data_IF_631190741669
#
_entry.id   IF_631190741669
#
_cell.length_a   1.000
_cell.length_b   1.000
_cell.length_c   1.000
_cell.angle_alpha   90.00
_cell.angle_beta   90.00
_cell.angle_gamma   90.00
#
_symmetry.space_group_name_H-M   'P 1'
#
loop_
_entity.id
_entity.type
_entity.pdbx_description
1 polymer ?
#
# COMPACT_ATOMS: atom_id res chain seq x y z
N UNK A 1 10.79 19.38 12.93
CA UNK A 1 11.46 19.89 12.16
C UNK A 1 11.78 19.08 11.06
N UNK A 2 12.06 17.94 11.40
CA UNK A 2 12.98 16.28 10.50
C UNK A 2 11.46 15.92 9.19
N UNK A 3 10.59 16.23 9.88
CA UNK A 3 9.61 14.62 9.02
C UNK A 3 9.32 16.30 7.81
N UNK A 4 8.73 17.24 7.84
CA UNK A 4 8.37 18.28 6.82
C UNK A 4 9.14 18.82 5.82
N UNK A 5 10.90 18.01 6.17
CA UNK A 5 11.52 18.43 4.79
C UNK A 5 11.57 17.03 4.26
N UNK A 6 11.48 15.79 4.28
CA UNK A 6 11.55 14.68 4.18
C UNK A 6 10.03 14.48 3.11
N UNK A 7 8.78 15.69 3.39
CA UNK A 7 7.64 15.58 2.31
C UNK A 7 7.85 16.30 1.50
N UNK A 8 8.98 17.74 1.82
CA UNK A 8 9.12 18.35 0.46
C UNK A 8 9.94 17.63 -0.74
N UNK A 9 11.08 17.15 0.00
CA UNK A 9 12.05 15.83 -0.77
C UNK A 9 10.95 14.46 -1.15
N UNK A 10 10.04 14.70 -0.95
CA UNK A 10 8.96 13.32 -1.69
C UNK A 10 8.36 14.01 -2.75
N UNK A 11 8.08 15.04 -2.61
CA UNK A 11 7.30 16.21 -3.82
C UNK A 11 8.34 15.89 -4.55
N UNK A 12 9.56 16.49 -4.57
CA UNK A 12 10.62 16.66 -5.79
C UNK A 12 11.06 15.29 -6.07
N UNK A 13 11.04 14.59 -5.50
CA UNK A 13 11.64 12.88 -6.12
C UNK A 13 10.70 12.57 -6.91
N UNK A 14 9.39 13.07 -7.03
CA UNK A 14 8.18 12.58 -7.87
C UNK A 14 7.84 13.34 -9.33
N UNK A 15 8.99 14.19 -9.73
CA UNK A 15 8.82 15.02 -10.16
C UNK A 15 9.70 14.10 -11.79
N UNK A 16 10.38 13.17 -11.40
CA UNK A 16 10.94 12.29 -12.76
C UNK A 16 9.98 11.49 -13.16
N UNK A 17 9.80 11.86 -14.61
CA UNK A 17 8.98 11.19 -15.93
C UNK A 17 8.96 10.01 -15.52
N UNK A 18 9.77 8.63 -15.15
CA UNK A 18 9.94 7.55 -14.81
C UNK A 18 8.72 7.15 -13.42
N UNK A 19 9.60 7.56 -12.36
CA UNK A 19 8.75 8.10 -10.96
C UNK A 19 7.14 8.08 -11.19
N UNK A 20 6.88 9.09 -12.10
CA UNK A 20 5.15 9.63 -12.12
C UNK A 20 4.56 8.20 -12.96
N UNK A 21 5.30 7.33 -13.79
CA UNK A 21 3.97 6.44 -14.89
C UNK A 21 3.73 5.36 -13.69
N UNK A 22 4.59 4.55 -13.00
CA UNK A 22 4.58 3.25 -12.03
C UNK A 22 3.71 3.85 -10.89
N UNK A 23 4.06 5.11 -9.91
CA UNK A 23 3.21 5.70 -8.87
C UNK A 23 1.94 5.53 -9.79
N UNK A 24 1.39 5.85 -10.48
CA UNK A 24 0.41 6.80 -11.31
C UNK A 24 -0.50 5.22 -11.36
N UNK A 25 0.54 4.15 -12.07
CA UNK A 25 -0.53 2.83 -12.33
C UNK A 25 -0.78 2.08 -10.60
N UNK A 26 -0.07 2.62 -9.61
CA UNK A 26 -0.46 2.01 -8.28
C UNK A 26 -1.65 2.56 -8.03
N UNK A 27 -1.20 4.00 -8.03
CA UNK A 27 -2.34 5.04 -7.36
C UNK A 27 -4.04 4.71 -8.31
N UNK A 28 -3.95 4.61 -9.70
CA UNK A 28 -5.05 4.06 -10.01
C UNK A 28 -5.97 2.23 -9.73
N UNK A 29 -4.86 1.52 -9.42
CA UNK A 29 -5.27 0.39 -8.82
C UNK A 29 -5.98 0.75 -7.30
N UNK A 30 -5.48 1.90 -6.39
CA UNK A 30 -6.10 1.96 -5.08
C UNK A 30 -7.23 2.84 -5.23
N UNK A 31 -7.22 3.97 -6.59
CA UNK A 31 -8.65 4.52 -6.85
C UNK A 31 -9.55 3.39 -7.35
N UNK A 32 -9.56 2.72 -8.13
CA UNK A 32 -10.27 1.61 -8.15
C UNK A 32 -10.52 0.47 -6.97
N UNK A 33 -10.10 0.45 -5.78
CA UNK A 33 -9.98 -0.40 -4.62
C UNK A 33 -11.20 0.25 -3.64
N UNK A 34 -10.76 1.69 -3.71
CA UNK A 34 -11.68 2.59 -2.88
C UNK A 34 -12.94 2.80 -3.75
N UNK A 35 -13.05 2.89 -5.17
CA UNK A 35 -14.08 2.33 -6.00
C UNK A 35 -15.11 1.46 -5.62
N UNK A 36 -14.42 0.46 -5.67
CA UNK A 36 -15.15 -1.22 -5.32
C UNK A 36 -15.90 -0.99 -3.46
N UNK A 37 -14.71 -0.54 -2.52
CA UNK A 37 -15.29 -0.77 -1.75
C UNK A 37 -16.55 0.78 -1.31
N UNK A 38 -16.72 1.39 -2.11
CA UNK A 38 -17.44 2.27 -1.79
C UNK A 38 -18.74 1.92 -2.32
N UNK A 39 -18.60 1.49 -3.51
CA UNK A 39 -20.15 0.47 -3.95
C UNK A 39 -20.48 -0.70 -2.86
N UNK A 40 -19.63 -1.38 -2.54
CA UNK A 40 -19.58 -2.51 -1.81
C UNK A 40 -20.62 -2.13 -0.59
N UNK A 41 -19.62 -1.18 0.07
CA UNK A 41 -20.28 -0.17 1.32
C UNK A 41 -21.94 0.40 1.61
N UNK A 42 -22.47 -0.05 0.00
CA UNK A 42 -23.69 1.12 -0.19
C UNK A 42 -24.73 -0.44 -0.02
N UNK A 43 -24.12 -1.43 -0.27
CA UNK A 43 -25.24 -2.64 0.29
C UNK A 43 -25.25 -3.18 1.92
N UNK A 44 -24.35 -2.45 2.56
CA UNK A 44 -24.03 -3.11 4.02
C UNK A 44 -24.17 -1.88 4.70
N UNK A 45 -25.58 -1.74 5.67
CA UNK A 45 -25.76 -0.70 6.71
C UNK A 45 -24.33 -1.28 7.97
N UNK A 46 -23.69 0.06 7.96
CA UNK A 46 -23.15 0.79 8.86
C UNK A 46 -21.60 -0.52 9.12
N UNK A 47 -21.27 -0.87 7.84
CA UNK A 47 -19.91 -1.17 8.09
C UNK A 47 -18.74 -0.49 6.97
N UNK A 48 -18.93 0.72 6.40
CA UNK A 48 -18.44 1.55 5.71
C UNK A 48 -16.84 1.53 6.90
N UNK A 49 -16.87 2.16 7.91
CA UNK A 49 -15.56 2.52 8.24
C UNK A 49 -15.00 1.56 8.45
N UNK A 50 -14.93 -0.21 8.81
CA UNK A 50 -14.13 -1.27 8.71
C UNK A 50 -14.30 -1.57 7.65
N UNK A 51 -14.33 -1.11 6.46
CA UNK A 51 -14.50 -1.53 4.88
C UNK A 51 -12.89 -0.46 4.39
N UNK A 52 -13.17 0.78 5.14
CA UNK A 52 -11.93 1.96 4.60
C UNK A 52 -11.11 1.73 5.32
N UNK A 53 -10.95 0.95 6.84
CA UNK A 53 -9.76 0.69 7.59
C UNK A 53 -9.24 -0.50 7.39
N UNK A 54 -9.68 -1.36 6.30
CA UNK A 54 -9.01 -2.51 6.23
C UNK A 54 -8.47 -2.07 4.77
N UNK A 55 -8.52 -1.25 3.97
CA UNK A 55 -8.29 -1.01 2.80
C UNK A 55 -6.97 0.04 3.24
N UNK A 56 -6.71 0.96 4.60
CA UNK A 56 -5.78 2.10 4.94
C UNK A 56 -4.30 1.50 4.88
N UNK A 57 -4.54 -0.13 5.69
CA UNK A 57 -3.24 -0.32 5.73
C UNK A 57 -2.54 -1.04 5.24
N UNK A 58 -2.75 -1.61 3.96
CA UNK A 58 -2.45 -2.07 2.76
C UNK A 58 -2.21 -0.96 1.66
N UNK A 59 -3.00 0.06 1.49
CA UNK A 59 -2.22 1.34 0.62
C UNK A 59 -1.38 1.89 1.28
N UNK A 60 -1.36 2.22 2.77
CA UNK A 60 0.10 2.59 3.22
C UNK A 60 0.99 2.28 2.60
N UNK A 61 1.16 1.02 3.41
CA UNK A 61 2.46 0.53 2.99
C UNK A 61 2.93 -0.17 1.84
N UNK A 62 1.52 -0.47 0.68
CA UNK A 62 2.09 -0.39 -0.70
C UNK A 62 2.73 0.57 -1.06
N UNK A 63 2.39 2.12 -1.02
CA UNK A 63 2.53 3.42 -1.37
C UNK A 63 3.84 3.64 -0.87
N UNK A 64 4.51 2.96 0.21
CA UNK A 64 6.38 3.21 0.63
C UNK A 64 6.54 2.35 0.12
N UNK A 65 5.92 0.99 -0.66
CA UNK A 65 7.53 0.01 -1.01
C UNK A 65 7.35 0.20 -2.55
N UNK A 66 6.49 0.83 -3.15
CA UNK A 66 6.75 0.98 -4.51
C UNK A 66 7.37 2.35 -4.71
N UNK A 67 7.19 3.07 -3.89
CA UNK A 67 8.17 4.57 -3.71
C UNK A 67 9.72 3.61 -3.26
N UNK A 68 10.07 3.11 -2.74
CA UNK A 68 11.35 2.47 -2.79
C UNK A 68 11.90 1.30 -3.40
N UNK A 69 11.13 0.59 -4.01
CA UNK A 69 11.22 -0.21 -5.66
C UNK A 69 11.92 0.57 -6.54
N UNK A 70 11.02 2.21 -6.48
CA UNK A 70 11.41 2.47 -7.99
C UNK A 70 12.78 3.55 -7.48
N UNK A 71 13.10 4.18 -6.35
CA UNK A 71 14.36 4.42 -5.68
C UNK A 71 15.22 3.72 -5.82
N UNK A 72 15.50 2.56 -5.59
CA UNK A 72 16.55 1.18 -5.48
C UNK A 72 16.54 0.62 -6.96
N UNK A 73 15.46 0.83 -8.19
CA UNK A 73 15.48 -0.01 -9.20
C UNK A 73 17.11 0.37 -9.77
N UNK A 74 17.67 1.52 -10.04
CA UNK A 74 19.02 1.61 -10.56
C UNK A 74 20.07 0.74 -10.16
N UNK A 75 19.61 0.16 -8.62
CA UNK A 75 21.02 0.08 -7.67
C UNK A 75 21.00 -1.54 -7.35
N UNK A 76 20.49 -2.17 -8.93
CA UNK A 76 20.95 -3.19 -9.53
C UNK A 76 20.22 -4.50 -8.87
N UNK A 77 19.79 -6.04 -9.49
CA UNK A 77 19.14 -6.63 -8.66
C UNK A 77 19.10 -7.57 -7.34
N UNK A 78 20.58 -7.69 -7.16
CA UNK A 78 20.38 -8.07 -5.80
C UNK A 78 20.32 -7.23 -4.59
N UNK A 79 20.46 -5.46 -4.85
CA UNK A 79 20.20 -4.72 -3.48
C UNK A 79 18.47 -4.84 -3.57
N UNK A 80 17.97 -4.79 -4.91
CA UNK A 80 16.44 -4.38 -4.94
C UNK A 80 16.08 -6.11 -4.22
N UNK A 81 15.90 -7.05 -4.54
CA UNK A 81 15.85 -8.14 -3.74
C UNK A 81 15.90 -8.19 -2.35
N UNK A 82 16.96 -7.84 -1.97
CA UNK A 82 17.42 -7.66 -0.07
C UNK A 82 16.24 -6.62 0.54
N UNK A 83 16.38 -5.75 -0.31
CA UNK A 83 15.10 -4.62 0.21
C UNK A 83 13.98 -5.24 0.36
N UNK A 84 13.48 -6.04 -0.29
CA UNK A 84 12.35 -6.51 -0.67
C UNK A 84 11.72 -7.51 0.48
N UNK A 85 12.60 -8.53 0.38
CA UNK A 85 12.50 -9.11 1.24
C UNK A 85 12.49 -8.73 3.16
N UNK A 86 13.57 -8.05 3.46
CA UNK A 86 13.31 -6.97 4.52
C UNK A 86 12.27 -6.63 4.70
N UNK A 87 11.93 -5.76 3.42
CA UNK A 87 10.10 -5.13 3.48
C UNK A 87 9.23 -6.20 3.88
N UNK A 88 9.17 -6.73 3.38
CA UNK A 88 8.18 -7.86 3.32
C UNK A 88 7.98 -8.53 4.89
N UNK A 89 9.32 -8.62 5.32
CA UNK A 89 9.34 -8.94 7.20
C UNK A 89 8.94 -7.67 8.13
N UNK A 90 8.99 -6.70 7.69
CA UNK A 90 8.44 -5.35 8.33
C UNK A 90 7.29 -5.11 8.80
N UNK A 91 6.77 -5.19 7.08
CA UNK A 91 5.36 -5.34 6.53
C UNK A 91 4.09 -6.26 7.01
N UNK A 92 4.68 -7.85 7.95
CA UNK A 92 4.16 -8.15 8.66
C UNK A 92 3.68 -7.81 10.36
N UNK A 93 5.30 -7.14 10.62
CA UNK A 93 4.97 -6.56 11.53
C UNK A 93 4.51 -5.63 11.93
N UNK A 94 4.06 -4.54 11.11
CA UNK A 94 3.26 -3.49 10.77
C UNK A 94 1.47 -3.67 10.69
N UNK A 95 1.48 -4.83 9.77
CA UNK A 95 -0.31 -5.61 9.91
C UNK A 95 -0.38 -6.15 11.01
N UNK A 96 0.26 -7.33 11.81
CA UNK A 96 0.30 -7.57 12.95
C UNK A 96 -0.47 -6.40 14.15
N UNK A 97 0.37 -5.40 14.26
CA UNK A 97 0.00 -4.14 15.37
C UNK A 97 -0.92 -3.27 14.81
N UNK A 98 -1.31 -3.07 13.45
CA UNK A 98 -2.28 -2.70 13.12
C UNK A 98 -3.14 -3.08 13.04
N UNK A 99 -3.54 -4.40 13.32
CA UNK A 99 -4.80 -5.44 12.92
C UNK A 99 -5.04 -5.57 14.81
N UNK A 100 -4.09 -5.83 16.03
CA UNK A 100 -3.97 -5.84 17.00
C UNK A 100 -4.62 -4.75 17.14
N UNK A 101 -4.32 -3.29 17.07
CA UNK A 101 -4.82 -1.78 17.25
C UNK A 101 -6.20 -1.96 17.16
N UNK A 102 -6.74 -2.02 16.04
CA UNK A 102 -7.72 -2.49 15.88
C UNK A 102 -8.76 -2.97 16.27
N UNK A 103 -8.13 -3.83 16.71
CA UNK A 103 -9.07 -4.81 17.80
C UNK A 103 -9.60 -4.59 18.61
N UNK A 104 -8.80 -3.74 19.61
CA UNK A 104 -8.22 -3.93 20.62
C UNK A 104 -9.45 -2.02 21.40
N UNK A 105 -9.02 -1.38 20.19
CA UNK A 105 -9.55 -0.22 20.58
C UNK A 105 -10.81 0.41 20.20
N UNK A 106 -11.48 -0.31 19.22
CA UNK A 106 -12.71 0.38 18.41
C UNK A 106 -13.43 -1.20 18.41
N UNK A 107 -14.96 -1.08 18.95
CA UNK A 107 -15.76 -2.06 18.46
C UNK A 107 -16.66 -2.00 17.35
N UNK A 108 -15.89 -2.56 16.36
CA UNK A 108 -16.18 -3.14 15.23
C UNK A 108 -16.85 -4.65 14.77
N UNK A 109 -17.46 -4.88 13.35
CA UNK A 109 -17.72 -6.44 12.99
C UNK A 109 -16.37 -6.47 12.71
N UNK A 110 -15.32 -7.56 13.03
CA UNK A 110 -14.24 -7.85 12.60
C UNK A 110 -14.40 -8.74 10.98
N UNK A 111 -15.29 -9.47 10.54
CA UNK A 111 -15.74 -9.96 9.21
C UNK A 111 -15.60 -8.85 7.92
N UNK A 112 -16.18 -7.83 7.97
CA UNK A 112 -16.26 -6.87 7.09
C UNK A 112 -14.71 -6.29 6.79
N UNK A 113 -14.39 -5.93 8.15
CA UNK A 113 -12.63 -5.28 8.12
C UNK A 113 -11.67 -6.45 7.68
N UNK A 114 -11.33 -7.70 7.89
CA UNK A 114 -10.99 -9.19 7.00
C UNK A 114 -11.16 -9.08 5.79
N UNK A 115 -12.08 -8.90 5.72
CA UNK A 115 -12.43 -9.24 4.07
C UNK A 115 -12.09 -7.88 3.02
N UNK A 116 -12.46 -6.94 3.69
CA UNK A 116 -11.34 -5.48 2.88
C UNK A 116 -10.04 -5.61 3.32
N UNK A 117 -9.60 -5.97 4.21
CA UNK A 117 -8.17 -5.92 4.46
C UNK A 117 -7.05 -7.57 3.80
N UNK A 118 -8.16 -8.06 3.66
CA UNK A 118 -7.18 -9.34 2.81
C UNK A 118 -7.45 -9.49 1.41
N UNK A 119 -8.64 -8.49 0.54
CA UNK A 119 -8.86 -8.63 -0.97
C UNK A 119 -7.74 -7.28 -1.18
N UNK A 120 -8.20 -6.30 -0.15
CA UNK A 120 -6.77 -5.28 -0.56
C UNK A 120 -5.35 -5.34 -0.44
N UNK A 121 -4.87 -6.27 0.77
CA UNK A 121 -3.67 -6.61 0.40
C UNK A 121 -3.84 -7.73 -0.48
N UNK A 122 -4.08 -8.61 -1.41
CA UNK A 122 -3.96 -9.27 -1.83
C UNK A 122 -3.99 -8.33 -3.51
N UNK A 123 -4.11 -7.98 -3.57
CA UNK A 123 -4.80 -6.88 -5.07
C UNK A 123 -3.56 -5.94 -5.07
N UNK A 124 -3.37 -5.24 -3.95
CA UNK A 124 -1.85 -4.21 -4.01
C UNK A 124 -1.09 -5.23 -3.86
N UNK A 125 -0.59 -5.87 -3.20
CA UNK A 125 0.87 -6.98 -3.37
C UNK A 125 0.85 -7.30 -4.98
N UNK A 126 -0.13 -7.72 -5.71
CA UNK A 126 0.07 -8.28 -6.90
C UNK A 126 0.39 -7.12 -7.81
N UNK A 127 -0.15 -6.12 -7.87
CA UNK A 127 0.07 -5.00 -7.74
C UNK A 127 1.83 -4.44 -7.88
N UNK A 128 2.19 -4.56 -6.68
CA UNK A 128 3.22 -3.82 -6.73
C UNK A 128 4.81 -5.32 -7.56
N UNK A 129 3.82 -6.74 -7.45
CA UNK A 129 4.73 -7.36 -8.34
C UNK A 129 4.69 -7.19 -9.61
N UNK A 130 3.92 -6.51 -10.20
CA UNK A 130 3.53 -6.21 -11.43
C UNK A 130 4.45 -5.02 -11.91
N UNK A 131 4.73 -4.13 -10.96
CA UNK A 131 5.21 -2.65 -10.75
C UNK A 131 6.78 -3.12 -10.87
N UNK A 132 7.05 -4.14 -10.37
CA UNK A 132 8.38 -5.09 -9.69
C UNK A 132 8.85 -5.23 -11.56
N UNK A 133 8.17 -6.53 -11.62
CA UNK A 133 8.46 -6.71 -13.45
C UNK A 133 8.86 -5.86 -14.50
N UNK A 134 7.57 -4.79 -14.36
CA UNK A 134 8.11 -3.63 -15.19
C UNK A 134 9.38 -3.24 -14.70
N UNK A 135 9.42 -2.57 -13.49
CA UNK A 135 11.29 -2.13 -12.81
C UNK A 135 12.02 -3.29 -13.60
N UNK A 136 12.08 -4.20 -13.46
CA UNK A 136 13.50 -5.75 -13.49
C UNK A 136 13.49 -5.38 -15.02
N UNK A 137 12.44 -5.70 -15.88
CA UNK A 137 11.93 -6.08 -17.44
C UNK A 137 12.75 -4.53 -18.45
N UNK A 138 13.47 -3.93 -17.77
CA UNK A 138 14.23 -2.69 -18.79
C UNK A 138 15.47 -3.45 -18.40
#
# INVERSE_FOLDING_TARGET
>A
MFVFWNVFRFLSIIKDNKLSKEMMLYTYTVIFLIGIAGIFSRFFDNVITEIFLGLLGPVLVGFVTVFFMIKYSNSGAIRLNRMLVRSFGIKFIFYGIFIITIFTVYPFKPIPFMCSFTSSFIGLHLMEAIVLKKIQGR
#
